data_IF_344878401023
#
_entry.id   IF_344878401023
#
_cell.length_a   1.000
_cell.length_b   1.000
_cell.length_c   1.000
_cell.angle_alpha   90.00
_cell.angle_beta   90.00
_cell.angle_gamma   90.00
#
_symmetry.space_group_name_H-M   'P 1'
#
loop_
_entity.id
_entity.type
_entity.pdbx_description
1 polymer ?
#
# COMPACT_ATOMS: atom_id res chain seq x y z
N UNK A 1 -9.95 15.15 -41.44
CA UNK A 1 -9.61 15.30 -40.58
C UNK A 1 -9.47 14.37 -38.88
N UNK A 2 -8.43 14.18 -38.30
CA UNK A 2 -8.62 13.46 -37.42
C UNK A 2 -9.38 13.38 -36.05
N UNK A 3 -9.78 12.63 -35.66
CA UNK A 3 -10.68 12.93 -34.07
C UNK A 3 -10.39 12.12 -32.93
N UNK A 4 -10.42 12.34 -32.27
CA UNK A 4 -9.95 11.39 -30.70
C UNK A 4 -10.89 10.72 -30.17
N UNK A 5 -11.36 10.22 -29.38
CA UNK A 5 -12.46 10.03 -29.01
C UNK A 5 -12.13 8.49 -28.16
N UNK A 6 -12.62 8.86 -26.39
CA UNK A 6 -12.80 8.29 -25.73
C UNK A 6 -14.03 6.79 -25.81
N UNK A 7 -13.46 5.73 -25.66
CA UNK A 7 -14.34 4.81 -25.98
C UNK A 7 -13.90 3.68 -24.78
N UNK A 8 -14.68 3.24 -23.83
CA UNK A 8 -14.47 2.18 -22.90
C UNK A 8 -13.18 1.99 -22.70
N UNK A 9 -12.22 3.07 -21.82
CA UNK A 9 -11.00 2.60 -21.42
C UNK A 9 -10.14 2.90 -22.44
N UNK A 10 -10.06 3.28 -23.68
CA UNK A 10 -9.07 3.48 -24.85
C UNK A 10 -9.89 4.61 -25.58
N UNK A 11 -8.11 5.45 -26.14
CA UNK A 11 -8.34 6.41 -27.56
C UNK A 11 -8.53 5.43 -28.55
N UNK A 12 -9.64 5.81 -29.19
CA UNK A 12 -9.81 6.09 -30.70
C UNK A 12 -9.41 7.08 -31.86
N UNK A 13 -8.83 6.72 -32.66
CA UNK A 13 -8.62 7.78 -33.54
C UNK A 13 -8.86 7.54 -34.87
N UNK A 14 -9.72 8.31 -35.08
CA UNK A 14 -10.91 7.95 -36.14
C UNK A 14 -10.48 9.07 -37.62
N UNK A 15 -10.46 8.98 -38.60
CA UNK A 15 -10.85 9.59 -39.76
C UNK A 15 -9.25 9.22 -40.26
N UNK A 16 -8.65 10.41 -40.88
CA UNK A 16 -7.44 10.63 -42.36
C UNK A 16 -6.66 11.82 -41.47
N UNK A 17 -5.29 12.00 -41.86
CA UNK A 17 -4.05 13.48 -41.64
C UNK A 17 -4.96 14.00 -42.98
N UNK A 18 -5.15 15.29 -43.29
CA UNK A 18 -4.69 16.22 -44.35
C UNK A 18 -4.06 15.79 -45.39
N UNK A 19 -4.48 16.27 -46.75
CA UNK A 19 -3.72 16.05 -47.86
C UNK A 19 -2.49 16.75 -47.44
N UNK A 20 -1.54 16.28 -47.84
CA UNK A 20 0.06 16.89 -47.30
C UNK A 20 0.60 15.82 -46.47
N UNK A 21 -0.18 15.57 -45.77
CA UNK A 21 0.49 15.03 -44.13
C UNK A 21 0.61 13.76 -43.74
N UNK A 22 1.95 13.19 -43.64
CA UNK A 22 1.62 11.75 -43.32
C UNK A 22 1.14 11.77 -41.73
N UNK A 23 0.41 10.88 -41.23
CA UNK A 23 0.20 10.46 -40.66
C UNK A 23 1.61 9.60 -39.41
N UNK A 24 1.77 9.97 -38.13
CA UNK A 24 3.12 9.52 -37.85
C UNK A 24 2.71 8.14 -37.08
N UNK A 25 3.42 7.17 -36.61
CA UNK A 25 3.19 6.07 -35.63
C UNK A 25 2.85 6.64 -34.63
N UNK A 26 1.49 6.03 -33.88
CA UNK A 26 1.11 6.57 -32.41
C UNK A 26 1.34 5.81 -31.93
N UNK A 27 1.76 6.04 -30.56
CA UNK A 27 2.10 5.06 -29.00
C UNK A 27 1.12 4.49 -29.09
N UNK A 28 1.57 3.08 -29.12
CA UNK A 28 0.53 1.71 -28.60
C UNK A 28 -0.71 1.65 -29.47
N UNK A 29 -0.41 2.57 -30.31
CA UNK A 29 -1.77 2.51 -31.38
C UNK A 29 -1.67 1.37 -32.33
N UNK A 30 -2.96 0.47 -32.22
CA UNK A 30 -3.08 -0.75 -33.37
C UNK A 30 -4.63 -0.12 -34.00
N UNK A 31 -4.08 -1.11 -35.29
CA UNK A 31 -5.46 -0.86 -36.37
C UNK A 31 -6.50 -1.94 -35.72
N UNK A 32 -8.28 -1.31 -34.78
CA UNK A 32 -8.93 -2.11 -34.93
C UNK A 32 -9.92 -2.72 -35.99
N UNK A 33 -9.58 -3.68 -36.81
CA UNK A 33 -10.77 -4.16 -37.84
C UNK A 33 -12.44 -4.13 -37.66
N UNK A 34 -12.93 -3.98 -36.14
CA UNK A 34 -14.16 -3.58 -35.79
C UNK A 34 -14.53 -2.69 -35.49
N UNK A 35 -13.57 -1.72 -35.09
CA UNK A 35 -14.12 -0.18 -35.00
C UNK A 35 -13.38 0.30 -36.20
N UNK A 36 -12.79 -0.12 -37.38
CA UNK A 36 -12.57 0.89 -38.93
C UNK A 36 -11.44 1.82 -38.16
N UNK A 37 -10.59 2.02 -37.02
CA UNK A 37 -10.09 3.05 -36.65
C UNK A 37 -8.71 2.95 -35.73
N UNK A 38 -7.67 3.79 -35.81
CA UNK A 38 -6.69 3.44 -34.71
C UNK A 38 -6.76 3.26 -33.25
N UNK A 39 -6.44 2.70 -32.63
CA UNK A 39 -7.52 2.11 -31.23
C UNK A 39 -5.89 1.91 -30.26
N UNK A 40 -5.77 2.98 -29.16
CA UNK A 40 -4.62 3.00 -28.09
C UNK A 40 -5.64 2.81 -26.51
N UNK A 41 -4.88 2.23 -25.52
CA UNK A 41 -5.17 2.24 -24.32
C UNK A 41 -4.81 3.71 -23.68
N UNK A 42 -6.37 4.18 -23.25
CA UNK A 42 -6.21 5.55 -22.51
C UNK A 42 -5.17 6.10 -22.07
N UNK A 43 -3.97 5.54 -21.26
CA UNK A 43 -3.03 5.75 -20.64
C UNK A 43 -1.74 6.83 -21.73
N UNK A 44 -2.06 6.25 -22.97
CA UNK A 44 -1.58 6.74 -24.02
C UNK A 44 -1.69 8.26 -24.90
N UNK A 45 -2.76 8.21 -24.56
CA UNK A 45 -3.35 9.53 -24.51
C UNK A 45 -2.85 11.04 -24.85
N UNK A 46 -2.17 11.24 -24.01
CA UNK A 46 -1.04 12.54 -23.62
C UNK A 46 0.18 12.20 -24.65
N UNK A 47 0.84 10.69 -25.20
CA UNK A 47 1.70 10.50 -25.93
C UNK A 47 1.01 10.51 -27.36
N UNK A 48 0.00 10.14 -27.90
CA UNK A 48 -0.78 10.55 -29.15
C UNK A 48 -0.62 12.05 -28.94
N UNK A 49 -1.44 12.46 -28.41
CA UNK A 49 -1.36 14.05 -28.64
C UNK A 49 -0.19 14.89 -28.69
N UNK A 50 1.14 14.77 -28.30
CA UNK A 50 2.13 15.36 -28.10
C UNK A 50 2.86 15.01 -29.55
N UNK A 51 2.38 13.55 -29.86
CA UNK A 51 2.75 13.31 -31.45
C UNK A 51 2.64 14.11 -32.55
N UNK A 52 0.79 14.25 -32.64
CA UNK A 52 0.32 14.58 -33.19
C UNK A 52 0.32 16.24 -32.98
N UNK A 53 0.76 17.16 -32.07
CA UNK A 53 1.21 17.94 -31.99
C UNK A 53 2.53 18.62 -32.62
N UNK A 54 3.21 17.56 -32.59
CA UNK A 54 4.76 17.74 -33.13
C UNK A 54 5.07 17.36 -34.29
N UNK A 55 4.08 17.05 -35.19
CA UNK A 55 4.11 16.38 -36.36
C UNK A 55 3.22 17.62 -36.80
N UNK A 56 2.67 18.35 -36.02
CA UNK A 56 1.45 19.46 -36.71
C UNK A 56 0.44 19.36 -37.31
N UNK A 57 -0.01 17.57 -37.03
CA UNK A 57 -0.95 17.11 -37.48
C UNK A 57 -2.47 17.61 -36.90
N UNK A 58 -3.56 18.13 -37.49
CA UNK A 58 -4.95 18.99 -37.07
C UNK A 58 -5.57 17.69 -36.47
N UNK A 59 -6.41 18.15 -35.17
CA UNK A 59 -7.43 17.16 -35.33
C UNK A 59 -8.03 17.51 -33.91
N UNK A 60 -9.40 16.98 -33.77
CA UNK A 60 -10.58 17.64 -32.81
C UNK A 60 -10.01 16.20 -31.62
N UNK A 61 -9.94 17.23 -30.23
CA UNK A 61 -10.41 16.11 -29.47
C UNK A 61 -11.70 16.21 -28.69
N UNK A 62 -12.46 15.20 -29.04
CA UNK A 62 -13.62 14.48 -28.28
C UNK A 62 -13.02 13.79 -27.27
N UNK A 63 -11.67 13.34 -26.96
CA UNK A 63 -11.59 12.49 -25.73
C UNK A 63 -11.85 12.88 -24.20
N UNK A 64 -11.06 14.00 -23.98
CA UNK A 64 -10.66 14.61 -22.92
C UNK A 64 -12.63 15.11 -22.56
N UNK A 65 -12.98 14.97 -21.24
CA UNK A 65 -13.90 15.33 -20.25
C UNK A 65 -13.20 15.87 -19.09
N UNK A 66 -12.19 16.11 -19.10
CA UNK A 66 -11.86 17.13 -17.66
C UNK A 66 -11.83 18.38 -17.76
N UNK A 67 -11.68 19.09 -16.87
CA UNK A 67 -12.02 20.56 -16.34
C UNK A 67 -10.78 20.97 -15.48
N UNK A 68 -10.54 21.59 -15.99
CA UNK A 68 -9.56 23.25 -15.40
C UNK A 68 -10.26 23.39 -13.97
N UNK A 69 -9.59 24.11 -12.96
CA UNK A 69 -10.26 23.69 -11.54
C UNK A 69 -9.55 25.31 -11.39
N UNK A 70 -10.33 26.05 -10.46
CA UNK A 70 -9.51 27.52 -9.89
C UNK A 70 -9.38 27.01 -8.31
N UNK A 71 -8.81 25.63 -7.72
CA UNK A 71 -8.80 25.24 -6.17
C UNK A 71 -8.10 26.55 -5.57
N UNK A 72 -8.53 26.98 -4.56
CA UNK A 72 -7.26 27.80 -3.45
C UNK A 72 -7.34 27.08 -2.14
N UNK A 73 -6.20 27.05 -1.64
CA UNK A 73 -5.77 26.01 -0.53
C UNK A 73 -6.05 27.00 0.71
N UNK A 74 -7.28 26.55 1.76
CA UNK A 74 -7.56 26.95 2.36
C UNK A 74 -6.51 26.84 3.84
N UNK A 75 -6.37 25.60 4.15
CA UNK A 75 -4.61 25.18 4.92
C UNK A 75 -3.59 24.97 4.14
N UNK A 76 -2.93 25.84 4.44
CA UNK A 76 -1.48 26.27 3.66
C UNK A 76 -0.69 25.84 5.07
N UNK A 77 0.01 24.24 4.54
CA UNK A 77 0.84 23.67 5.66
C UNK A 77 2.23 24.39 5.07
N UNK A 78 3.20 24.84 5.67
CA UNK A 78 4.50 25.19 5.10
C UNK A 78 5.09 23.26 4.56
N UNK A 79 5.67 23.42 3.06
CA UNK A 79 6.21 21.99 3.12
C UNK A 79 7.91 21.86 3.53
N UNK A 80 7.93 20.67 3.85
CA UNK A 80 9.38 20.61 4.17
C UNK A 80 10.64 20.14 3.04
N UNK A 81 11.53 20.39 3.00
CA UNK A 81 12.39 20.40 2.03
C UNK A 81 12.28 19.79 1.00
N UNK A 82 12.26 18.27 1.43
CA UNK A 82 12.07 16.89 0.84
C UNK A 82 11.21 17.02 -0.19
N UNK A 83 9.88 17.47 0.51
CA UNK A 83 8.19 17.52 0.04
C UNK A 83 8.89 18.83 -1.85
N UNK A 84 9.26 19.35 -1.21
CA UNK A 84 9.52 20.63 -2.40
C UNK A 84 10.50 19.99 -3.18
N UNK A 85 11.17 19.17 -3.08
CA UNK A 85 12.21 18.02 -3.97
C UNK A 85 11.24 17.08 -4.75
N UNK A 86 10.20 16.62 -3.84
CA UNK A 86 9.71 15.36 -4.73
C UNK A 86 8.81 16.39 -5.34
N UNK A 87 8.37 17.30 -5.40
CA UNK A 87 7.16 17.83 -6.52
C UNK A 87 7.94 18.33 -7.61
N UNK A 88 9.19 19.13 -7.83
CA UNK A 88 10.53 19.50 -8.54
C UNK A 88 10.34 18.68 -9.11
N UNK A 89 10.83 17.59 -8.46
CA UNK A 89 11.16 16.18 -9.50
C UNK A 89 10.11 15.73 -10.32
N UNK A 90 8.79 15.64 -9.29
CA UNK A 90 8.02 15.37 -10.54
C UNK A 90 7.79 16.21 -11.58
N UNK A 91 7.61 17.41 -11.32
CA UNK A 91 7.38 18.54 -12.46
C UNK A 91 8.36 18.41 -13.84
N UNK A 92 9.62 18.18 -13.26
CA UNK A 92 10.99 17.79 -14.27
C UNK A 92 10.34 16.67 -14.97
N UNK A 93 9.79 15.70 -14.75
CA UNK A 93 9.71 14.35 -15.36
C UNK A 93 7.84 14.38 -15.90
N UNK A 94 7.73 16.06 -16.44
CA UNK A 94 6.49 16.39 -16.88
C UNK A 94 5.04 15.94 -16.36
N UNK A 95 4.86 15.88 -14.79
CA UNK A 95 4.10 15.34 -13.96
C UNK A 95 3.69 13.86 -14.42
N UNK A 96 4.79 13.28 -14.57
CA UNK A 96 4.52 11.94 -14.26
C UNK A 96 5.52 11.43 -13.79
N UNK A 97 5.33 10.32 -12.74
CA UNK A 97 5.86 9.78 -11.68
C UNK A 97 5.67 9.10 -10.73
N UNK A 98 6.46 8.64 -9.94
CA UNK A 98 6.57 7.87 -8.36
C UNK A 98 7.53 8.60 -7.27
N UNK A 99 6.83 8.76 -6.99
CA UNK A 99 7.42 9.50 -5.24
C UNK A 99 7.31 8.12 -4.23
N UNK A 100 8.84 7.93 -4.06
CA UNK A 100 9.24 7.18 -2.55
C UNK A 100 9.30 7.80 -1.37
N UNK A 101 8.62 7.30 -0.13
CA UNK A 101 8.83 8.27 0.78
C UNK A 101 8.37 7.21 1.61
N UNK A 102 8.47 7.32 3.07
CA UNK A 102 8.85 6.84 4.39
C UNK A 102 7.04 7.22 4.87
N UNK A 103 6.67 5.95 5.59
CA UNK A 103 5.28 6.70 6.46
C UNK A 103 5.62 7.17 7.32
N UNK A 104 4.40 8.46 7.45
CA UNK A 104 4.73 9.60 8.12
C UNK A 104 5.53 10.60 7.54
N UNK A 105 6.21 10.84 6.62
CA UNK A 105 6.56 11.95 6.17
C UNK A 105 5.89 12.53 5.23
N UNK A 106 4.75 12.82 5.49
CA UNK A 106 3.38 13.38 4.87
C UNK A 106 3.76 13.40 3.29
N UNK A 107 3.83 11.94 2.38
CA UNK A 107 3.39 11.51 1.59
C UNK A 107 1.69 11.95 0.35
N UNK A 108 1.24 12.53 1.32
CA UNK A 108 -0.28 13.32 1.44
C UNK A 108 0.20 14.67 1.11
N UNK A 109 0.68 15.24 1.78
CA UNK A 109 1.09 16.78 1.34
C UNK A 109 1.38 16.79 0.02
N UNK A 110 2.62 15.82 -0.43
CA UNK A 110 3.48 15.90 -1.77
C UNK A 110 1.95 16.10 -3.19
N UNK A 111 1.24 15.33 -2.70
CA UNK A 111 -0.34 14.97 -3.72
C UNK A 111 -0.86 16.53 -3.37
N UNK A 112 -1.60 17.16 -2.36
CA UNK A 112 -2.01 17.98 -2.05
C UNK A 112 -1.13 19.44 -2.79
N UNK A 113 -0.18 19.58 -2.91
CA UNK A 113 1.26 20.18 -4.19
C UNK A 113 0.51 20.06 -4.99
N UNK A 114 0.92 19.05 -5.52
CA UNK A 114 0.98 18.24 -7.53
C UNK A 114 -0.89 19.05 -7.61
N UNK A 115 -1.97 18.79 -6.83
CA UNK A 115 -3.53 19.30 -6.90
C UNK A 115 -3.38 20.53 -7.33
N UNK A 116 -2.89 21.46 -6.02
CA UNK A 116 -2.82 22.77 -5.94
C UNK A 116 -2.36 22.86 -7.38
N UNK A 117 -1.32 22.63 -7.83
CA UNK A 117 -0.31 23.28 -8.64
C UNK A 117 -1.17 23.06 -10.32
N UNK A 118 -1.72 21.38 -10.22
CA UNK A 118 -1.97 21.11 -12.03
C UNK A 118 -3.73 21.57 -12.39
N UNK A 119 -4.60 22.07 -10.84
CA UNK A 119 -5.17 22.71 -11.32
C UNK A 119 -6.55 22.00 -12.21
N UNK A 120 -6.54 20.90 -12.12
CA UNK A 120 -7.46 19.61 -13.02
C UNK A 120 -8.18 19.22 -12.18
N UNK A 121 -9.07 18.52 -12.56
CA UNK A 121 -9.84 17.05 -12.15
C UNK A 121 -8.88 16.46 -11.98
N UNK A 122 -9.34 15.93 -10.38
CA UNK A 122 -8.58 15.05 -9.91
C UNK A 122 -8.99 13.93 -9.59
N UNK A 123 -8.67 12.33 -9.64
CA UNK A 123 -8.92 10.98 -8.74
C UNK A 123 -7.94 10.53 -8.26
N UNK A 124 -8.24 10.24 -6.45
CA UNK A 124 -7.07 9.46 -6.12
C UNK A 124 -7.92 8.34 -5.66
N UNK A 125 -6.68 7.43 -6.31
CA UNK A 125 -7.17 5.92 -6.15
C UNK A 125 -6.24 5.60 -4.48
N UNK A 126 -7.38 4.87 -3.65
CA UNK A 126 -6.12 4.51 -2.49
C UNK A 126 -6.94 2.87 -1.95
N UNK A 127 -6.29 1.80 -1.08
CA UNK A 127 -6.25 0.36 -1.51
C UNK A 127 -7.41 0.13 -0.57
N UNK A 128 -7.78 1.37 0.36
CA UNK A 128 -9.11 1.06 1.68
C UNK A 128 -9.93 2.08 1.66
N UNK A 129 -10.72 1.81 2.14
CA UNK A 129 -12.31 2.54 2.44
C UNK A 129 -11.46 3.47 3.70
N UNK A 130 -11.01 3.13 4.48
CA UNK A 130 -10.45 3.61 5.38
C UNK A 130 -9.31 5.06 4.91
N UNK A 131 -8.52 4.84 4.20
CA UNK A 131 -7.99 5.61 3.57
C UNK A 131 -9.05 6.47 2.27
N UNK A 132 -9.65 6.32 1.49
CA UNK A 132 -10.62 6.92 0.77
C UNK A 132 -11.39 7.86 1.74
N UNK A 133 -12.01 7.54 2.91
CA UNK A 133 -12.19 8.45 4.11
C UNK A 133 -11.20 9.61 4.03
N UNK A 134 -10.09 8.87 4.42
CA UNK A 134 -9.28 10.24 5.16
C UNK A 134 -8.49 11.13 3.86
N UNK A 135 -8.72 10.48 2.50
CA UNK A 135 -8.29 11.48 1.77
C UNK A 135 -9.40 12.56 1.73
N UNK A 136 -10.73 11.83 1.55
CA UNK A 136 -11.90 12.74 1.46
C UNK A 136 -12.10 13.80 2.58
N UNK A 137 -11.88 13.47 3.18
CA UNK A 137 -11.54 14.54 4.37
C UNK A 137 -10.44 15.62 4.82
N UNK A 138 -9.50 15.01 3.93
CA UNK A 138 -8.31 15.97 3.61
C UNK A 138 -8.45 17.18 2.45
N UNK A 139 -9.05 16.53 1.49
CA UNK A 139 -9.41 17.32 0.47
C UNK A 139 -10.30 18.04 0.37
N UNK A 140 -11.30 17.98 1.44
CA UNK A 140 -12.30 18.87 1.75
C UNK A 140 -11.71 19.71 2.71
N UNK A 141 -11.04 19.54 3.59
CA UNK A 141 -10.68 20.72 4.23
C UNK A 141 -9.34 21.42 3.48
N UNK A 142 -8.62 20.66 2.86
CA UNK A 142 -7.72 21.57 1.83
C UNK A 142 -8.09 22.43 1.05
N UNK A 143 -8.94 21.87 0.32
CA UNK A 143 -9.28 22.90 -1.13
C UNK A 143 -10.76 23.51 -0.63
N UNK A 144 -11.40 22.94 0.24
CA UNK A 144 -13.43 23.42 0.67
C UNK A 144 -13.79 23.30 -0.58
N UNK A 145 -13.77 22.01 -1.50
CA UNK A 145 -14.38 21.77 -2.31
C UNK A 145 -15.01 20.46 -2.17
N UNK A 146 -16.34 20.49 -3.08
CA UNK A 146 -17.18 19.31 -2.61
C UNK A 146 -16.43 18.42 -3.13
N UNK A 147 -16.35 17.16 -2.63
CA UNK A 147 -15.79 15.94 -2.91
C UNK A 147 -16.39 14.90 -3.84
N UNK A 148 -16.32 14.32 -4.43
CA UNK A 148 -16.80 12.50 -4.63
C UNK A 148 -16.14 11.79 -4.13
N UNK A 149 -16.84 10.48 -4.14
CA UNK A 149 -16.35 9.56 -3.81
C UNK A 149 -17.23 8.15 -4.22
N UNK A 150 -16.37 7.24 -4.58
CA UNK A 150 -16.43 5.83 -4.78
C UNK A 150 -16.39 4.84 -4.85
N UNK A 151 -17.14 3.84 -3.75
CA UNK A 151 -16.86 2.99 -3.13
C UNK A 151 -17.40 2.39 -1.69
N UNK A 152 -18.00 1.50 -1.24
CA UNK A 152 -18.46 1.51 -0.01
C UNK A 152 -20.06 1.60 -0.33
N UNK A 153 -20.55 1.45 -1.63
CA UNK A 153 -22.02 1.60 -1.97
C UNK A 153 -21.78 3.29 -2.21
N UNK A 154 -21.02 3.80 -2.12
CA UNK A 154 -21.21 5.38 -3.01
C UNK A 154 -20.61 5.48 -4.12
N UNK A 155 -21.41 6.16 -4.64
CA UNK A 155 -20.85 5.85 -6.32
C UNK A 155 -21.58 8.03 -6.49
N UNK A 156 -20.51 8.77 -5.81
CA UNK A 156 -20.58 10.56 -6.41
C UNK A 156 -19.46 10.71 -7.30
N UNK A 157 -19.35 10.97 -8.51
CA UNK A 157 -18.28 11.63 -9.28
C UNK A 157 -18.50 12.89 -9.52
N UNK A 158 -17.55 13.48 -8.86
CA UNK A 158 -17.28 15.63 -8.87
C UNK A 158 -15.91 15.45 -9.10
N UNK A 159 -15.44 16.66 -9.77
CA UNK A 159 -14.09 17.13 -10.49
C UNK A 159 -12.82 16.30 -9.21
N UNK A 160 -13.37 16.62 -8.32
CA UNK A 160 -12.43 16.09 -7.17
C UNK A 160 -13.15 14.91 -6.41
N UNK A 161 -12.37 13.71 -6.78
CA UNK A 161 -12.94 12.48 -6.71
C UNK A 161 -11.79 11.49 -5.96
N UNK A 162 -12.54 10.59 -4.58
CA UNK A 162 -11.97 9.77 -4.08
C UNK A 162 -12.51 8.21 -4.31
N UNK A 163 -11.44 6.93 -4.34
CA UNK A 163 -11.99 5.79 -5.06
C UNK A 163 -10.85 5.07 -4.45
N UNK A 164 -11.64 3.69 -4.12
CA UNK A 164 -10.87 2.16 -4.71
C UNK A 164 -10.41 1.83 -5.26
N UNK A 165 -9.11 1.31 -5.25
CA UNK A 165 -8.57 0.31 -6.70
C UNK A 165 -9.73 -0.53 -7.00
N UNK A 166 -10.31 -1.59 -6.20
CA UNK A 166 -11.74 -2.52 -7.00
C UNK A 166 -12.60 -1.39 -7.70
N UNK A 167 -12.94 -0.30 -6.95
CA UNK A 167 -14.04 0.46 -8.01
C UNK A 167 -13.51 1.40 -9.23
N UNK A 168 -11.70 1.52 -8.61
CA UNK A 168 -11.23 2.41 -9.75
C UNK A 168 -11.00 1.38 -11.31
N UNK A 169 -10.92 -0.02 -10.96
CA UNK A 169 -10.94 -1.40 -11.76
C UNK A 169 -12.10 -1.14 -12.46
N UNK A 170 -13.61 -1.30 -11.30
CA UNK A 170 -15.18 -1.67 -12.00
C UNK A 170 -15.63 -0.41 -12.91
N UNK A 171 -14.72 0.88 -12.92
CA UNK A 171 -15.34 2.11 -13.30
C UNK A 171 -14.79 2.91 -14.46
N UNK A 172 -13.84 2.45 -14.38
CA UNK A 172 -12.81 3.67 -15.25
C UNK A 172 -12.66 3.73 -16.41
N UNK A 173 -13.51 2.23 -17.20
CA UNK A 173 -13.67 2.35 -18.55
C UNK A 173 -14.38 3.55 -18.86
N UNK A 174 -15.72 4.07 -17.84
CA UNK A 174 -16.73 5.08 -18.22
C UNK A 174 -16.02 6.28 -17.66
N UNK A 175 -15.26 6.09 -16.49
CA UNK A 175 -14.66 7.44 -15.94
C UNK A 175 -13.33 8.13 -16.35
N UNK A 176 -12.64 7.10 -17.10
CA UNK A 176 -11.25 7.87 -17.34
C UNK A 176 -10.95 9.10 -18.02
N UNK A 177 -12.13 9.41 -18.67
CA UNK A 177 -12.20 10.89 -19.69
C UNK A 177 -12.47 11.94 -18.34
N UNK A 178 -12.43 11.66 -17.54
CA UNK A 178 -13.44 12.92 -16.71
C UNK A 178 -11.98 13.75 -15.64
N UNK A 179 -11.10 12.66 -15.83
CA UNK A 179 -10.21 13.27 -14.91
C UNK A 179 -8.29 13.53 -15.59
N UNK A 180 -8.23 14.97 -15.28
CA UNK A 180 -7.18 15.47 -16.08
C UNK A 180 -5.59 14.92 -15.15
N UNK A 181 -5.80 14.62 -13.93
CA UNK A 181 -5.02 14.16 -13.09
C UNK A 181 -5.37 13.09 -12.21
N UNK A 182 -4.67 12.08 -11.89
CA UNK A 182 -4.93 10.49 -10.82
C UNK A 182 -3.69 10.55 -10.30
N UNK A 183 -3.46 10.18 -9.03
CA UNK A 183 -3.33 9.99 -7.98
C UNK A 183 -3.00 7.98 -7.08
N UNK A 184 -2.14 7.53 -7.78
CA UNK A 184 -2.69 6.07 -6.72
C UNK A 184 -1.73 6.36 -5.48
N UNK A 185 -2.33 6.36 -4.32
CA UNK A 185 -1.87 6.24 -3.02
C UNK A 185 -1.12 4.52 -3.09
N UNK A 186 -0.32 4.22 -2.28
CA UNK A 186 0.58 2.84 -1.98
C UNK A 186 0.49 2.54 -3.65
N UNK A 187 0.71 2.92 -4.89
CA UNK A 187 0.75 2.66 -5.94
C UNK A 187 1.88 1.38 -6.28
N UNK A 188 2.44 0.75 -5.14
CA UNK A 188 2.89 -0.78 -5.11
C UNK A 188 1.78 -1.96 -5.65
N UNK A 189 0.48 -1.43 -5.36
CA UNK A 189 -0.72 -2.60 -5.83
C UNK A 189 -0.90 -2.60 -7.05
N UNK A 190 -0.88 -1.29 -7.46
CA UNK A 190 -1.24 -1.33 -8.92
C UNK A 190 -0.91 -2.04 -9.88
N UNK A 191 0.30 -2.46 -9.74
CA UNK A 191 0.62 -3.65 -11.05
C UNK A 191 -0.06 -5.25 -11.14
N UNK A 192 -1.19 -5.11 -10.03
CA UNK A 192 -1.73 -6.49 -10.23
C UNK A 192 -2.75 -6.61 -11.22
N UNK A 193 -2.83 -7.54 -11.93
CA UNK A 193 -3.76 -7.76 -12.90
C UNK A 193 -4.80 -7.26 -12.97
N UNK A 194 -6.06 -7.24 -12.11
CA UNK A 194 -7.49 -6.38 -12.38
C UNK A 194 -6.83 -4.84 -11.87
N UNK A 195 -5.75 -4.14 -11.27
CA UNK A 195 -5.71 -3.02 -10.91
C UNK A 195 -4.93 -2.41 -11.91
N UNK A 196 -4.38 -3.06 -12.67
CA UNK A 196 -3.40 -2.21 -13.57
C UNK A 196 -4.44 -1.46 -14.84
N UNK A 197 -5.83 -2.37 -14.78
CA UNK A 197 -6.45 -2.31 -16.03
C UNK A 197 -7.07 -0.41 -15.68
N UNK A 198 -6.88 -0.03 -13.61
CA UNK A 198 -7.97 0.99 -13.42
C UNK A 198 -6.49 1.81 -14.64
N UNK A 199 -5.29 2.09 -14.38
CA UNK A 199 -4.21 3.01 -15.28
C UNK A 199 -4.03 3.10 -16.35
N UNK A 200 -4.62 1.83 -16.94
CA UNK A 200 -4.37 1.90 -18.98
C UNK A 200 -5.69 2.57 -19.26
N UNK A 201 -7.20 2.26 -18.63
CA UNK A 201 -8.25 3.02 -18.63
C UNK A 201 -8.34 4.84 -18.56
N UNK A 202 -7.27 5.15 -17.54
CA UNK A 202 -7.27 6.37 -17.48
C UNK A 202 -7.00 7.33 -18.79
N UNK A 203 -7.01 8.40 -18.96
CA UNK A 203 -6.41 9.20 -19.82
C UNK A 203 -5.94 10.03 -19.24
N UNK A 204 -5.70 10.62 -18.25
CA UNK A 204 -5.26 11.44 -17.28
C UNK A 204 -3.66 11.33 -17.71
N UNK A 205 -3.55 12.96 -18.26
CA UNK A 205 -2.03 13.12 -18.52
C UNK A 205 -1.04 13.44 -17.50
N UNK A 206 -1.42 13.75 -16.12
CA UNK A 206 -0.98 14.07 -15.21
C UNK A 206 -1.21 12.60 -14.23
N UNK A 207 0.44 12.15 -13.70
CA UNK A 207 0.00 11.23 -13.17
C UNK A 207 1.14 10.79 -11.52
N UNK A 208 0.70 10.55 -10.56
CA UNK A 208 1.45 10.71 -9.63
C UNK A 208 1.25 9.31 -8.67
N UNK A 209 2.21 8.41 -8.74
CA UNK A 209 2.36 7.29 -7.26
C UNK A 209 2.87 7.80 -6.06
N UNK A 210 2.17 7.49 -5.16
CA UNK A 210 3.07 7.54 -3.75
C UNK A 210 3.24 5.70 -3.09
N UNK A 211 4.15 5.89 -2.36
CA UNK A 211 3.79 4.96 -1.43
C UNK A 211 5.51 4.90 -0.85
N UNK A 212 5.90 3.76 0.03
CA UNK A 212 7.11 3.95 0.97
C UNK A 212 7.34 2.51 0.87
N UNK A 213 7.07 1.84 0.21
CA UNK A 213 7.97 0.57 -0.78
C UNK A 213 7.78 0.05 -1.96
N UNK A 214 8.51 0.21 -3.13
CA UNK A 214 8.05 0.30 -4.37
C UNK A 214 8.73 -1.12 -4.56
N UNK A 215 9.02 -1.58 -4.04
CA UNK A 215 10.02 -2.84 -4.58
C UNK A 215 8.48 -3.97 -4.34
N UNK A 216 9.28 -5.11 -5.49
CA UNK A 216 8.05 -5.98 -5.66
C UNK A 216 9.09 -7.45 -6.25
N UNK A 217 8.42 -8.40 -5.34
CA UNK A 217 8.85 -9.58 -5.49
C UNK A 217 8.35 -10.53 -6.80
N UNK A 218 7.27 -10.25 -7.77
CA UNK A 218 6.79 -10.60 -8.78
C UNK A 218 7.09 -10.28 -10.40
N UNK A 219 8.33 -9.17 -9.92
CA UNK A 219 8.96 -8.75 -10.75
C UNK A 219 7.92 -7.37 -11.98
N UNK A 220 6.64 -7.26 -11.91
CA UNK A 220 5.91 -6.07 -11.93
C UNK A 220 5.79 -5.10 -12.13
N UNK A 221 6.16 -3.86 -12.83
CA UNK A 221 6.58 -2.61 -12.68
C UNK A 221 5.25 -1.62 -12.54
N UNK A 222 5.47 -0.30 -12.40
CA UNK A 222 4.27 0.24 -12.30
C UNK A 222 4.96 1.64 -13.57
N UNK A 223 5.76 1.64 -13.75
CA UNK A 223 6.63 2.28 -15.17
C UNK A 223 5.68 2.99 -15.94
N UNK A 224 5.00 2.07 -17.06
CA UNK A 224 3.95 2.28 -17.92
C UNK A 224 2.71 2.61 -17.45
N UNK A 225 2.24 2.01 -16.31
CA UNK A 225 1.02 2.35 -16.04
C UNK A 225 0.93 3.81 -15.51
N UNK A 226 2.42 4.38 -14.37
CA UNK A 226 2.30 5.82 -13.63
C UNK A 226 3.51 6.54 -13.90
N UNK A 227 4.55 5.91 -13.96
CA UNK A 227 5.73 6.34 -14.54
C UNK A 227 6.63 6.27 -14.20
N UNK A 228 8.36 6.41 -13.74
CA UNK A 228 9.33 6.16 -13.14
C UNK A 228 9.56 6.25 -11.81
N UNK A 229 10.24 6.04 -11.02
CA UNK A 229 10.36 6.58 -9.96
C UNK A 229 11.45 7.89 -10.49
N UNK A 230 10.78 9.00 -9.71
CA UNK A 230 11.44 10.36 -9.45
C UNK A 230 12.03 10.83 -8.58
N UNK A 231 11.64 10.20 -7.27
CA UNK A 231 12.55 10.74 -6.00
C UNK A 231 11.91 9.95 -5.17
N UNK A 232 12.96 9.60 -4.35
CA UNK A 232 13.38 8.47 -3.21
C UNK A 232 13.78 9.66 -1.91
N UNK A 233 13.03 9.01 -0.86
CA UNK A 233 13.92 9.22 0.19
C UNK A 233 13.73 7.85 1.37
N UNK A 234 14.95 7.46 2.36
CA UNK A 234 14.74 6.34 2.98
C UNK A 234 14.28 7.10 4.50
N UNK A 235 14.14 6.05 4.76
CA UNK A 235 13.56 5.94 6.63
C UNK A 235 14.99 6.82 7.14
N UNK A 236 16.11 6.42 7.01
CA UNK A 236 17.06 6.91 7.92
C UNK A 236 17.89 8.51 6.85
N UNK A 237 17.22 8.33 5.84
CA UNK A 237 17.41 10.20 5.47
C UNK A 237 16.66 11.25 5.92
N UNK A 238 15.24 10.49 6.47
CA UNK A 238 14.39 11.54 7.20
C UNK A 238 14.49 11.63 9.09
N UNK A 239 15.16 10.40 9.81
CA UNK A 239 15.01 9.84 10.84
C UNK A 239 16.13 11.43 11.80
N UNK A 240 15.61 11.26 12.72
CA UNK A 240 15.76 12.06 13.23
C UNK A 240 15.96 13.88 13.24
N UNK A 241 15.83 14.34 11.81
CA UNK A 241 15.13 15.56 11.04
C UNK A 241 13.29 15.71 10.74
N UNK A 242 13.05 14.88 10.27
CA UNK A 242 11.60 15.07 10.16
C UNK A 242 10.90 13.36 10.36
N UNK A 243 11.55 12.58 11.20
CA UNK A 243 11.00 11.40 11.81
C UNK A 243 11.73 11.43 13.04
N UNK A 244 10.75 10.92 13.98
CA UNK A 244 11.56 10.88 15.35
C UNK A 244 12.63 9.55 15.38
N UNK A 245 13.70 9.89 15.82
CA UNK A 245 14.56 8.80 15.72
C UNK A 245 14.38 7.88 16.84
N UNK A 246 14.79 6.46 16.21
CA UNK A 246 14.08 5.13 16.38
C UNK A 246 15.59 4.21 16.76
N UNK A 247 15.17 2.80 18.10
CA UNK A 247 16.24 2.53 17.74
C UNK A 247 15.48 1.05 17.82
N UNK A 248 16.28 -0.37 17.25
CA UNK A 248 15.65 -1.27 17.23
C UNK A 248 16.26 -2.85 17.85
N UNK A 249 15.78 -3.58 18.75
CA UNK A 249 15.91 -4.26 19.48
C UNK A 249 15.92 -5.44 19.23
N UNK A 250 16.18 -6.54 18.92
CA UNK A 250 15.86 -8.04 18.84
C UNK A 250 16.18 -8.81 19.73
N UNK A 251 15.31 -9.36 20.12
CA UNK A 251 15.33 -10.30 21.90
C UNK A 251 15.14 -11.52 21.34
N UNK A 252 16.36 -12.39 21.01
CA UNK A 252 16.32 -14.13 21.34
C UNK A 252 15.36 -14.34 22.71
N UNK A 253 14.53 -15.41 22.10
CA UNK A 253 13.46 -15.88 23.00
C UNK A 253 14.17 -17.23 22.77
N UNK A 254 14.89 -18.21 23.91
CA UNK A 254 14.56 -19.73 23.82
C UNK A 254 13.59 -20.59 24.24
N UNK A 255 12.90 -21.61 23.68
CA UNK A 255 12.38 -22.39 23.75
C UNK A 255 12.84 -23.68 25.05
N UNK A 256 11.72 -23.74 25.93
CA UNK A 256 12.17 -24.74 26.70
C UNK A 256 12.60 -26.23 25.95
N UNK A 257 12.77 -27.43 26.71
CA UNK A 257 13.19 -28.19 26.42
C UNK A 257 11.91 -28.71 26.06
N UNK A 258 10.99 -28.68 26.68
CA UNK A 258 9.97 -29.69 26.29
C UNK A 258 9.14 -29.12 24.91
N UNK A 259 8.71 -27.49 25.47
CA UNK A 259 8.80 -26.89 23.99
C UNK A 259 9.34 -26.80 22.83
N UNK A 260 10.92 -27.11 23.00
CA UNK A 260 11.47 -27.65 21.75
C UNK A 260 11.26 -28.53 20.91
N UNK A 261 11.27 -29.96 21.96
CA UNK A 261 10.56 -30.95 21.60
C UNK A 261 9.46 -31.18 21.02
N UNK A 262 7.98 -30.25 21.08
CA UNK A 262 7.05 -30.59 21.06
C UNK A 262 6.98 -29.28 19.30
N UNK A 263 7.89 -28.63 19.49
CA UNK A 263 8.29 -28.08 17.86
C UNK A 263 9.12 -28.86 16.89
N UNK A 264 9.91 -29.68 17.34
CA UNK A 264 11.00 -30.01 16.17
C UNK A 264 9.96 -31.64 15.69
N UNK A 265 9.00 -32.25 16.62
CA UNK A 265 8.27 -33.45 16.55
C UNK A 265 7.18 -32.80 15.55
N UNK A 266 6.16 -31.57 15.68
CA UNK A 266 5.03 -31.22 14.47
C UNK A 266 6.22 -30.29 13.58
N UNK A 267 7.17 -30.27 13.86
CA UNK A 267 8.06 -29.74 12.21
C UNK A 267 8.25 -30.99 11.25
N UNK A 268 8.73 -31.66 11.66
CA UNK A 268 9.37 -33.31 11.09
C UNK A 268 7.81 -33.72 10.41
N UNK A 269 6.67 -33.61 11.28
CA UNK A 269 5.73 -34.10 10.98
C UNK A 269 5.37 -33.51 9.44
N UNK A 270 5.03 -32.27 9.53
CA UNK A 270 4.64 -30.92 8.74
C UNK A 270 6.00 -31.31 7.87
N UNK A 271 7.23 -31.44 7.55
CA UNK A 271 7.98 -31.54 6.69
C UNK A 271 7.80 -32.98 6.34
N UNK A 272 7.98 -34.09 6.35
CA UNK A 272 7.69 -35.38 5.88
C UNK A 272 6.70 -35.35 4.95
N UNK A 273 5.27 -34.71 5.37
CA UNK A 273 3.70 -34.59 4.19
C UNK A 273 4.66 -34.02 2.97
N UNK A 274 4.94 -32.79 3.04
CA UNK A 274 5.38 -31.76 2.26
C UNK A 274 6.46 -32.51 1.77
N UNK A 275 7.48 -32.96 1.69
CA UNK A 275 8.15 -33.81 0.50
C UNK A 275 7.92 -34.93 0.17
N UNK A 276 7.09 -36.15 1.08
CA UNK A 276 6.15 -36.67 0.35
C UNK A 276 5.77 -36.51 -0.49
N UNK A 277 4.66 -35.55 -0.88
CA UNK A 277 3.48 -35.20 -2.19
C UNK A 277 4.46 -33.98 -3.02
N UNK A 278 5.95 -34.06 -2.90
CA UNK A 278 6.78 -32.85 -3.45
C UNK A 278 5.97 -31.78 -3.56
N UNK A 279 5.45 -30.71 -2.12
CA UNK A 279 4.95 -29.73 -2.26
C UNK A 279 6.28 -28.50 -2.14
N UNK A 280 6.22 -27.22 -2.95
CA UNK A 280 7.25 -26.61 -2.93
C UNK A 280 6.36 -25.49 -2.30
N UNK A 281 7.10 -25.16 -0.86
CA UNK A 281 6.27 -23.84 -0.08
C UNK A 281 7.14 -22.58 -1.04
N UNK A 282 7.77 -22.33 -1.43
CA UNK A 282 7.78 -21.72 -2.11
C UNK A 282 7.36 -21.08 -3.56
N UNK A 283 6.76 -22.00 -3.94
CA UNK A 283 5.76 -21.67 -5.48
C UNK A 283 4.55 -20.33 -5.03
N UNK A 284 4.14 -19.72 -5.87
CA UNK A 284 3.06 -18.74 -5.85
C UNK A 284 1.64 -19.93 -5.61
N UNK A 285 1.47 -21.05 -6.08
CA UNK A 285 0.48 -22.49 -5.74
C UNK A 285 0.82 -23.24 -4.35
N UNK A 286 1.78 -23.66 -4.35
CA UNK A 286 2.49 -24.53 -2.64
C UNK A 286 1.46 -24.40 -1.56
N UNK A 287 1.05 -23.38 -1.04
CA UNK A 287 0.65 -22.82 -0.16
C UNK A 287 -1.46 -23.60 -0.01
N UNK A 288 -1.60 -23.03 -1.49
CA UNK A 288 -3.10 -24.04 -1.89
C UNK A 288 -2.99 -25.92 -2.22
N UNK A 289 -2.32 -26.14 -2.50
CA UNK A 289 -1.84 -27.65 -2.83
C UNK A 289 -1.80 -27.61 -1.75
N UNK A 290 -0.75 -27.73 -0.37
CA UNK A 290 -1.08 -28.06 0.77
C UNK A 290 -2.19 -28.06 1.56
N UNK A 291 -3.20 -27.27 1.41
CA UNK A 291 -4.16 -26.89 1.60
C UNK A 291 -5.26 -28.12 1.11
N UNK A 292 -5.40 -28.07 0.18
CA UNK A 292 -6.02 -29.14 -0.78
C UNK A 292 -5.77 -30.42 -0.45
N UNK A 293 -4.26 -31.08 -0.29
CA UNK A 293 -3.80 -32.62 -0.28
C UNK A 293 -4.51 -32.45 1.53
N UNK A 294 -3.52 -31.62 2.26
CA UNK A 294 -3.70 -31.99 3.80
C UNK A 294 -5.64 -31.71 4.34
N UNK A 295 -6.21 -31.48 3.84
CA UNK A 295 -7.78 -31.77 3.70
C UNK A 295 -8.46 -33.22 3.39
N UNK A 296 -7.73 -34.00 2.26
CA UNK A 296 -8.19 -35.13 1.73
C UNK A 296 -7.87 -36.43 2.56
N UNK A 297 -7.45 -36.50 3.75
CA UNK A 297 -6.71 -37.78 4.47
C UNK A 297 -6.26 -37.07 5.75
N UNK A 298 -6.44 -38.51 6.28
CA UNK A 298 -6.22 -38.25 7.98
C UNK A 298 -4.73 -37.78 7.96
N UNK A 299 -3.32 -38.38 7.51
CA UNK A 299 -2.01 -37.68 7.41
C UNK A 299 -2.05 -36.53 7.23
N UNK A 300 -3.12 -36.21 6.31
CA UNK A 300 -2.96 -34.59 5.56
C UNK A 300 -3.49 -33.67 6.71
N UNK A 301 -4.46 -34.08 7.41
CA UNK A 301 -5.42 -33.39 9.17
C UNK A 301 -4.10 -33.14 9.77
N UNK A 302 -3.39 -34.77 10.05
CA UNK A 302 -2.00 -34.25 11.08
C UNK A 302 -1.16 -33.54 10.85
N UNK A 303 -0.46 -33.00 9.42
CA UNK A 303 0.63 -32.36 8.49
C UNK A 303 -0.16 -31.19 8.92
N UNK A 304 -1.61 -31.24 8.74
CA UNK A 304 -1.99 -29.20 9.03
C UNK A 304 -1.64 -28.84 10.67
N UNK A 305 -2.44 -30.14 11.42
CA UNK A 305 -2.49 -30.11 12.97
C UNK A 305 -0.61 -29.40 13.29
N UNK A 306 0.25 -30.30 12.73
CA UNK A 306 1.50 -30.02 13.16
C UNK A 306 1.90 -28.73 12.22
N UNK A 307 1.44 -28.31 11.33
CA UNK A 307 1.74 -27.03 10.81
C UNK A 307 1.30 -25.78 11.80
N UNK A 308 0.20 -25.96 12.38
CA UNK A 308 -0.44 -25.22 13.31
C UNK A 308 0.23 -25.25 14.46
N UNK A 309 0.43 -26.27 15.24
CA UNK A 309 1.47 -26.65 16.14
C UNK A 309 2.70 -25.57 16.62
N UNK A 310 3.49 -26.37 15.41
CA UNK A 310 4.72 -25.38 15.04
C UNK A 310 4.30 -24.09 15.19
N UNK A 311 3.74 -23.14 14.34
CA UNK A 311 3.95 -21.57 14.68
C UNK A 311 3.41 -21.51 15.79
N UNK A 312 2.48 -22.02 16.44
CA UNK A 312 1.71 -21.35 17.85
C UNK A 312 3.46 -22.21 18.85
N UNK A 313 3.35 -22.53 18.95
CA UNK A 313 5.20 -22.56 19.39
C UNK A 313 6.10 -21.20 19.01
N UNK A 314 6.12 -21.15 18.06
CA UNK A 314 7.28 -19.66 17.51
C UNK A 314 6.86 -18.80 18.06
N UNK A 315 5.38 -18.36 17.71
CA UNK A 315 4.83 -17.72 17.69
C UNK A 315 4.28 -16.86 18.66
N UNK A 316 4.09 -17.89 19.88
CA UNK A 316 3.34 -17.44 21.20
C UNK A 316 3.85 -18.28 22.06
N UNK A 317 5.19 -19.08 22.42
CA UNK A 317 6.04 -19.68 23.37
C UNK A 317 5.59 -19.00 24.64
N UNK A 318 5.22 -19.56 25.51
CA UNK A 318 4.90 -19.17 27.10
C UNK A 318 6.57 -18.22 27.74
N UNK A 319 7.47 -18.44 27.08
CA UNK A 319 8.54 -17.31 27.08
C UNK A 319 8.55 -16.21 26.56
N UNK A 320 7.67 -16.18 25.30
CA UNK A 320 7.48 -14.96 24.60
C UNK A 320 6.37 -14.61 25.17
N UNK A 321 5.79 -14.85 25.82
CA UNK A 321 5.05 -14.58 26.23
C UNK A 321 4.83 -13.29 27.78
N UNK A 322 5.72 -14.44 28.79
CA UNK A 322 6.78 -13.62 29.56
C UNK A 322 7.08 -12.40 29.68
N UNK A 323 8.09 -12.54 28.57
CA UNK A 323 8.76 -11.06 27.97
C UNK A 323 7.85 -9.99 27.37
N UNK A 324 6.97 -10.76 26.85
CA UNK A 324 5.87 -9.15 26.27
C UNK A 324 5.12 -8.75 27.64
N UNK A 325 4.84 -9.75 28.67
CA UNK A 325 4.41 -9.24 30.05
C UNK A 325 5.50 -7.90 30.71
N UNK A 326 6.58 -8.36 30.65
CA UNK A 326 7.71 -7.31 30.86
C UNK A 326 7.96 -6.55 30.23
N UNK A 327 7.86 -6.23 28.47
CA UNK A 327 7.66 -4.75 27.84
C UNK A 327 6.75 -4.23 28.26
N UNK A 328 5.42 -4.95 28.31
CA UNK A 328 4.49 -3.79 29.22
C UNK A 328 4.54 -3.25 30.18
N UNK A 329 4.92 -3.71 30.98
CA UNK A 329 5.28 -3.57 32.83
C UNK A 329 6.42 -2.19 32.28
N UNK A 330 7.40 -2.80 31.86
CA UNK A 330 8.10 -1.61 31.56
C UNK A 330 7.84 -0.15 30.58
N UNK A 331 6.97 -0.49 29.59
CA UNK A 331 6.70 0.87 29.33
C UNK A 331 5.07 1.33 29.74
N UNK A 332 4.85 1.03 30.93
CA UNK A 332 3.86 1.40 31.30
C UNK A 332 2.46 2.46 30.87
N UNK A 333 3.97 3.59 30.47
CA UNK A 333 3.63 5.05 30.56
C UNK A 333 3.36 5.29 29.12
N UNK A 334 3.78 4.53 28.42
CA UNK A 334 4.05 4.74 26.87
C UNK A 334 2.93 4.10 26.49
N UNK A 335 2.43 4.88 25.05
CA UNK A 335 1.60 4.09 23.90
C UNK A 335 2.19 2.87 22.90
N UNK A 336 1.73 1.81 22.96
CA UNK A 336 2.37 0.81 22.55
C UNK A 336 1.63 0.38 21.35
N UNK A 337 2.03 -0.25 20.30
CA UNK A 337 1.63 -1.20 19.38
C UNK A 337 2.25 -2.59 19.31
N UNK A 338 1.15 -3.48 19.49
CA UNK A 338 1.83 -5.09 19.54
C UNK A 338 1.56 -6.07 17.93
N UNK A 339 2.94 -5.89 17.31
CA UNK A 339 1.92 -6.93 15.93
C UNK A 339 2.09 -7.97 15.78
N UNK A 340 1.04 -8.46 15.53
CA UNK A 340 1.15 -10.53 15.06
C UNK A 340 1.24 -10.81 13.75
N UNK A 341 1.40 -11.83 13.17
CA UNK A 341 1.41 -12.29 11.91
C UNK A 341 0.15 -12.99 11.49
N UNK A 342 -0.81 -13.59 12.48
CA UNK A 342 -2.14 -13.86 12.47
C UNK A 342 -2.76 -13.39 13.50
N UNK A 343 -4.91 -13.94 13.46
CA UNK A 343 -5.43 -13.63 13.87
C UNK A 343 -5.45 -14.31 15.51
N UNK A 344 -5.16 -15.59 15.42
CA UNK A 344 -4.85 -16.38 16.49
C UNK A 344 -4.08 -15.45 17.89
N UNK A 345 -2.81 -15.75 17.13
CA UNK A 345 -1.37 -14.91 17.81
C UNK A 345 -2.38 -13.33 18.75
N UNK A 346 -2.64 -12.73 17.60
CA UNK A 346 -3.35 -11.45 18.22
C UNK A 346 -4.58 -11.50 19.36
N UNK A 347 -5.48 -12.86 19.15
CA UNK A 347 -6.96 -12.58 20.42
C UNK A 347 -6.21 -13.69 21.10
N UNK A 348 -4.83 -14.38 21.43
CA UNK A 348 -4.35 -14.71 22.61
C UNK A 348 -3.54 -13.62 23.47
N UNK A 349 -2.64 -12.88 22.69
CA UNK A 349 -2.44 -11.83 23.75
C UNK A 349 -3.31 -10.98 24.02
N UNK A 350 -4.21 -10.27 23.24
CA UNK A 350 -5.10 -9.66 23.69
C UNK A 350 -6.11 -10.38 25.27
N UNK A 351 -6.62 -11.58 25.18
CA UNK A 351 -6.98 -12.52 26.67
C UNK A 351 -6.14 -12.29 27.74
N UNK A 352 -5.13 -12.88 27.10
CA UNK A 352 -4.21 -12.77 28.33
C UNK A 352 -3.38 -11.65 29.07
N UNK A 353 -3.02 -10.44 28.38
CA UNK A 353 -2.90 -9.11 28.59
C UNK A 353 -4.17 -8.11 29.28
N UNK A 354 -5.37 -8.65 28.64
CA UNK A 354 -6.68 -7.73 28.41
C UNK A 354 -6.51 -6.59 27.95
N UNK A 355 -6.25 -7.00 26.75
CA UNK A 355 -5.75 -5.75 25.85
C UNK A 355 -7.10 -5.38 24.78
N UNK A 356 -7.13 -4.23 24.03
CA UNK A 356 -7.84 -4.30 22.81
C UNK A 356 -7.41 -4.43 21.18
N UNK A 357 -8.04 -5.45 20.54
CA UNK A 357 -7.54 -5.76 19.57
C UNK A 357 -8.43 -5.54 18.00
N UNK A 358 -7.28 -5.34 17.26
CA UNK A 358 -7.71 -4.89 15.73
C UNK A 358 -7.15 -5.51 14.85
N UNK A 359 -8.48 -6.66 14.44
CA UNK A 359 -8.15 -7.59 13.34
C UNK A 359 -9.18 -7.12 12.07
N UNK A 360 -8.59 -7.82 11.02
CA UNK A 360 -9.36 -8.14 9.97
C UNK A 360 -10.84 -8.03 10.12
N UNK A 361 -11.03 -8.62 11.30
CA UNK A 361 -12.92 -9.24 11.27
C UNK A 361 -13.04 -8.14 12.48
N UNK A 362 -12.47 -7.07 12.90
CA UNK A 362 -12.72 -5.87 13.34
C UNK A 362 -13.76 -5.15 12.75
N UNK A 363 -15.11 -5.31 13.47
CA UNK A 363 -15.42 -3.61 12.33
C UNK A 363 -15.29 -2.72 12.80
N UNK A 364 -15.75 -1.69 11.37
CA UNK A 364 -14.98 -0.09 11.06
C UNK A 364 -15.72 0.68 12.19
N UNK A 365 -16.66 0.41 13.20
CA UNK A 365 -17.37 0.91 14.06
C UNK A 365 -16.65 0.91 15.61
N UNK A 366 -16.55 -0.38 15.79
CA UNK A 366 -15.23 -1.06 16.59
C UNK A 366 -13.96 -0.36 16.51
N UNK A 367 -13.69 -0.79 15.70
CA UNK A 367 -12.16 -0.47 15.33
C UNK A 367 -12.17 1.35 15.39
N UNK A 368 -12.79 2.10 14.96
CA UNK A 368 -12.50 3.44 14.88
C UNK A 368 -13.24 3.91 16.62
N UNK A 369 -13.80 3.16 17.65
CA UNK A 369 -13.66 3.11 19.50
C UNK A 369 -12.93 3.10 19.59
N UNK A 370 -11.95 1.74 19.54
CA UNK A 370 -10.27 1.26 20.09
C UNK A 370 -9.30 2.64 19.71
N UNK A 371 -9.08 2.79 18.60
CA UNK A 371 -8.06 4.18 18.17
C UNK A 371 -8.43 5.08 18.90
N UNK A 372 -9.84 5.69 18.87
CA UNK A 372 -10.09 6.37 19.12
C UNK A 372 -9.67 6.63 21.10
N UNK A 373 -10.13 5.78 21.36
CA UNK A 373 -9.62 5.27 23.20
C UNK A 373 -8.37 5.06 23.19
N UNK A 374 -7.49 4.54 22.03
CA UNK A 374 -6.18 4.98 22.45
C UNK A 374 -5.31 6.21 22.30
N UNK A 375 -5.46 6.69 20.97
CA UNK A 375 -5.67 8.51 21.11
C UNK A 375 -5.88 9.03 22.54
N UNK A 376 -6.88 8.80 23.43
CA UNK A 376 -6.98 9.53 24.14
C UNK A 376 -6.55 8.81 25.53
N UNK A 377 -5.63 7.77 25.36
CA UNK A 377 -4.94 7.08 26.20
C UNK A 377 -5.94 6.52 27.32
N UNK A 378 -7.00 6.31 26.93
CA UNK A 378 -7.44 5.25 27.52
C UNK A 378 -7.19 3.80 27.45
N UNK A 379 -6.06 3.77 26.58
CA UNK A 379 -5.60 2.32 25.99
C UNK A 379 -3.98 2.68 25.96
N UNK A 380 -3.84 2.03 27.11
CA UNK A 380 -1.55 2.30 26.59
C UNK A 380 -1.13 1.34 25.76
N UNK A 381 -1.89 0.34 25.46
CA UNK A 381 -1.93 -0.99 24.75
C UNK A 381 -2.67 -1.02 23.41
N UNK A 382 -2.24 -1.89 22.20
CA UNK A 382 -3.25 -2.32 21.61
C UNK A 382 -2.45 -3.47 20.62
N UNK A 383 -3.16 -4.51 20.16
CA UNK A 383 -2.94 -5.93 19.51
C UNK A 383 -3.22 -5.67 18.53
N UNK A 384 -2.49 -5.87 17.46
CA UNK A 384 -2.95 -5.98 15.57
C UNK A 384 -2.55 -6.70 15.03
N UNK A 385 -3.10 -7.79 14.08
CA UNK A 385 -2.82 -8.57 13.55
C UNK A 385 -2.32 -7.85 12.07
N UNK A 386 -2.36 -8.09 10.65
CA UNK A 386 -1.92 -6.89 9.56
C UNK A 386 -2.98 -6.02 9.20
N UNK A 387 -3.60 -5.78 9.78
CA UNK A 387 -4.88 -4.97 9.94
C UNK A 387 -4.03 -3.35 9.53
N UNK A 388 -3.29 -2.95 10.72
CA UNK A 388 -2.78 -2.02 10.90
C UNK A 388 -1.34 -1.68 9.88
N UNK A 389 -1.37 -2.57 9.12
CA UNK A 389 -0.01 -2.12 8.28
C UNK A 389 -0.25 -1.35 7.31
N UNK A 390 -1.52 -1.29 6.86
CA UNK A 390 -1.64 -0.22 5.68
C UNK A 390 -3.50 0.28 5.92
N UNK A 391 -3.58 1.57 5.80
CA UNK A 391 -4.53 2.28 5.35
C UNK A 391 -5.35 3.28 6.36
N UNK A 392 -4.48 2.36 7.69
CA UNK A 392 -5.11 3.02 9.21
C UNK A 392 -4.57 4.05 9.55
N UNK A 393 -5.08 5.20 10.34
CA UNK A 393 -4.37 6.59 10.49
C UNK A 393 -4.15 5.87 12.48
N UNK A 394 -3.53 5.81 12.23
CA UNK A 394 -2.57 4.46 13.52
C UNK A 394 -2.77 5.58 14.38
N UNK A 395 -3.20 5.91 15.47
CA UNK A 395 -2.48 7.58 16.58
C UNK A 395 -0.82 7.75 16.78
N UNK A 396 -0.01 8.50 17.38
CA UNK A 396 0.78 8.27 17.97
C UNK A 396 1.29 7.41 19.02
N UNK A 397 2.18 6.27 18.59
CA UNK A 397 2.60 5.34 19.43
C UNK A 397 4.31 5.48 19.26
N UNK A 398 4.95 5.33 20.67
CA UNK A 398 6.39 5.40 21.04
C UNK A 398 7.11 4.20 21.09
N UNK A 399 6.24 3.23 21.24
CA UNK A 399 6.70 1.85 21.13
C UNK A 399 6.20 0.77 20.11
N UNK A 400 6.47 0.00 19.69
CA UNK A 400 6.42 -1.57 18.75
C UNK A 400 6.86 -2.69 19.37
N UNK A 401 5.78 -3.19 19.37
CA UNK A 401 6.39 -4.68 19.89
C UNK A 401 6.13 -5.95 18.65
N UNK A 402 7.12 -6.58 17.90
CA UNK A 402 6.75 -7.14 16.78
C UNK A 402 6.88 -9.17 17.75
N UNK A 403 5.79 -9.37 17.72
CA UNK A 403 5.67 -10.85 18.53
C UNK A 403 5.64 -11.98 17.23
N UNK A 404 5.37 -11.62 16.42
CA UNK A 404 5.66 -12.89 15.14
C UNK A 404 5.00 -11.83 14.17
N UNK A 405 5.66 -11.67 12.71
CA UNK A 405 6.22 -11.39 11.35
C UNK A 405 6.22 -11.89 10.49
N UNK A 406 5.47 -11.67 9.10
CA UNK A 406 6.22 -12.10 7.83
C UNK A 406 7.64 -11.54 7.45
N UNK A 407 8.64 -12.51 6.66
CA UNK A 407 9.52 -11.91 5.85
C UNK A 407 9.70 -10.60 5.19
N UNK A 408 8.16 -10.03 5.32
CA UNK A 408 8.00 -9.08 4.05
C UNK A 408 8.84 -7.59 4.83
N UNK A 409 9.76 -7.18 4.09
CA UNK A 409 10.38 -6.04 4.15
C UNK A 409 9.18 -4.77 4.44
N UNK A 410 8.33 -4.99 3.77
CA UNK A 410 7.09 -3.78 3.50
C UNK A 410 6.65 -4.06 4.95
N UNK A 411 5.99 -4.63 5.18
CA UNK A 411 5.25 -5.23 6.21
C UNK A 411 5.91 -3.95 7.37
N UNK A 412 7.18 -4.42 7.58
CA UNK A 412 8.22 -3.82 8.48
C UNK A 412 8.21 -2.65 8.10
N UNK A 413 8.63 -2.07 7.02
CA UNK A 413 8.85 -0.67 7.04
C UNK A 413 7.12 0.46 7.45
N UNK A 414 6.37 -0.17 7.04
CA UNK A 414 5.02 0.38 7.02
C UNK A 414 4.68 0.45 8.65
N UNK A 415 5.18 -0.84 9.69
CA UNK A 415 4.86 -0.81 11.07
C UNK A 415 5.86 0.12 11.69
N UNK A 416 7.34 0.29 11.29
CA UNK A 416 7.76 1.13 11.61
C UNK A 416 7.60 2.71 11.47
N UNK A 417 6.96 3.27 10.29
CA UNK A 417 6.23 4.65 9.60
C UNK A 417 5.03 4.87 11.12
N UNK A 418 4.71 3.75 11.75
CA UNK A 418 3.69 4.40 12.71
C UNK A 418 4.05 4.80 13.58
N UNK A 419 4.72 4.60 13.96
CA UNK A 419 5.80 4.56 15.10
C UNK A 419 6.85 6.20 15.01
N UNK A 420 7.38 6.26 14.17
CA UNK A 420 8.17 7.32 13.70
C UNK A 420 7.45 8.59 13.56
N UNK A 421 6.30 8.77 14.00
CA UNK A 421 6.10 10.44 13.64
C UNK A 421 6.32 11.50 14.69
N UNK A 422 7.25 12.60 14.03
CA UNK A 422 8.12 13.14 15.24
C UNK A 422 7.03 13.81 16.08
N UNK A 423 7.62 14.19 17.46
CA UNK A 423 7.39 14.49 18.52
C UNK A 423 8.37 15.19 19.50
N UNK A 424 8.14 16.41 19.34
CA UNK A 424 9.72 16.96 20.69
C UNK A 424 9.93 15.55 21.74
N UNK A 425 11.51 15.55 21.65
CA UNK A 425 11.49 14.51 22.78
C UNK A 425 11.45 13.48 22.52
N UNK A 426 10.50 12.82 21.90
CA UNK A 426 10.12 11.41 21.71
C UNK A 426 11.11 10.61 20.51
N UNK A 427 11.52 9.43 21.57
CA UNK A 427 12.27 8.62 20.58
C UNK A 427 11.39 7.15 20.40
N UNK A 428 11.35 6.48 19.62
CA UNK A 428 10.12 5.33 19.13
C UNK A 428 11.30 4.35 19.36
N UNK A 429 10.67 3.22 20.11
CA UNK A 429 12.00 2.18 19.97
C UNK A 429 10.65 0.58 19.05
N UNK A 430 11.42 -0.01 18.97
CA UNK A 430 10.97 -1.54 18.04
C UNK A 430 11.49 -2.65 18.74
N UNK A 431 10.97 -3.05 19.21
CA UNK A 431 11.19 -4.85 19.62
C UNK A 431 10.77 -5.57 19.12
N UNK A 432 11.77 -6.63 18.20
CA UNK A 432 11.48 -7.57 17.78
C UNK A 432 11.70 -8.98 18.38
N UNK A 433 10.42 -10.07 18.96
CA UNK A 433 10.82 -10.83 19.83
C UNK A 433 11.02 -12.55 18.64
N UNK A 434 11.79 -12.29 18.80
CA UNK A 434 12.25 -14.14 17.83
C UNK A 434 12.69 -15.41 18.73
N UNK A 435 11.76 -16.19 18.33
CA UNK A 435 12.16 -17.25 19.09
C UNK A 435 13.32 -18.65 18.33
N UNK A 436 14.26 -18.87 18.89
CA UNK A 436 15.41 -19.14 18.79
C UNK A 436 15.64 -20.53 17.61
N UNK A 437 16.13 -21.06 16.93
CA UNK A 437 16.41 -22.15 16.25
C UNK A 437 14.67 -22.67 15.84
N UNK A 438 13.94 -21.20 15.06
CA UNK A 438 12.77 -22.00 14.19
C UNK A 438 12.69 -21.13 13.35
N UNK A 439 11.75 -21.41 12.35
CA UNK A 439 11.38 -21.01 11.07
C UNK A 439 11.66 -18.92 11.30
N UNK A 440 11.23 -18.54 12.20
CA UNK A 440 10.75 -17.51 13.07
C UNK A 440 11.95 -16.50 12.80
N UNK A 441 13.58 -17.03 12.87
CA UNK A 441 15.02 -16.64 12.72
C UNK A 441 15.10 -15.63 10.96
N UNK A 442 14.68 -17.30 10.53
CA UNK A 442 15.62 -16.69 8.83
C UNK A 442 14.07 -15.60 8.35
N UNK A 443 13.21 -15.48 9.08
CA UNK A 443 11.93 -14.48 8.49
C UNK A 443 12.42 -13.19 9.10
N UNK A 444 13.14 -13.37 10.27
CA UNK A 444 13.68 -11.93 10.94
C UNK A 444 14.91 -11.52 10.30
N UNK A 445 15.68 -11.97 10.13
CA UNK A 445 16.84 -12.15 8.83
C UNK A 445 16.53 -11.32 7.61
N UNK A 446 15.68 -12.17 7.28
CA UNK A 446 15.40 -11.12 6.04
C UNK A 446 14.81 -10.07 5.89
N UNK A 447 14.24 -9.80 7.09
CA UNK A 447 14.00 -8.20 7.36
C UNK A 447 14.59 -7.12 7.63
N UNK A 448 15.89 -7.97 7.85
CA UNK A 448 16.70 -6.75 8.37
C UNK A 448 17.80 -6.46 7.42
N UNK A 449 17.49 -6.90 6.06
CA UNK A 449 18.50 -6.80 4.72
C UNK A 449 18.43 -5.46 4.47
N UNK A 450 16.99 -4.70 5.06
CA UNK A 450 16.55 -3.48 4.41
C UNK A 450 17.24 -1.97 5.20
N UNK A 451 17.76 -0.71 4.57
CA UNK A 451 17.98 0.61 4.81
C UNK A 451 17.85 0.86 6.14
N UNK A 452 16.18 0.16 6.51
CA UNK A 452 15.86 0.67 7.93
C UNK A 452 16.48 0.48 8.80
N UNK A 453 17.61 -0.83 8.97
CA UNK A 453 18.12 -1.49 10.11
C UNK A 453 19.69 -1.10 10.07
N UNK A 454 20.00 -0.17 9.38
CA UNK A 454 21.79 0.40 8.56
C UNK A 454 21.55 2.04 9.34
#
# INVERSE_FOLDING_TARGET
MLTLRFVSGSIEVHGEAPDGLTLPPLPHAAHDDRAGCLRAPAVAYADIVRTLVRAKVPFIDEARRYEQLDLKVRAAREPRPFQTEAIDAWRAAHGRGVVVLPTGSGKTHVAMMAIAEKQRSTLVVAPTLDLVRQWYDLLGSTFGHPIGLIGGGEHKVLPLTVTTYDSAHLHMDHLGSRFGFVIFDECHHLPSGAYAHAALACLAPFRLGLTATPERTDGRDFRTLVGPIVYRKEIGDLAGEYLASYDTETIAISLSAEERAAYDEARGTYRAFIEKHHIRMGDPAGWGTFIRLSAGSTEGQEAMRAYRRQRELAFTAPAKMQYLGHLLHQHRGDQLIIFTQDNASAYRIAREFLLPVITHQTKVRERSHILKGFTARTYGAIVTSKVLNEGVDVPDASVAIIVSGSGSVREHVQRLGRILRKRAGKQALLYELVTEATAEGYVSERRRDHDAYR
#
